data_IF_764669134145
#
_entry.id   IF_764669134145
#
_cell.length_a   1.000
_cell.length_b   1.000
_cell.length_c   1.000
_cell.angle_alpha   90.00
_cell.angle_beta   90.00
_cell.angle_gamma   90.00
#
_symmetry.space_group_name_H-M   'P 1'
#
loop_
_entity.id
_entity.type
_entity.pdbx_description
1 polymer ?
#
# COMPACT_ATOMS: atom_id res chain seq x y z
N UNK A 1 -5.82 -2.80 7.83
CA UNK A 1 -4.38 -3.51 7.61
C UNK A 1 -3.89 -1.83 6.61
N UNK A 2 -2.58 -1.60 6.38
CA UNK A 2 -2.21 -0.57 5.53
C UNK A 2 -2.41 -1.00 4.18
N UNK A 3 -2.81 -2.00 3.54
CA UNK A 3 -2.77 -2.34 2.29
C UNK A 3 -4.25 -1.98 1.95
N UNK A 4 -5.69 -2.15 3.54
CA UNK A 4 -6.47 -1.69 2.55
C UNK A 4 -7.03 -0.24 2.88
N UNK A 5 -6.05 0.27 3.24
CA UNK A 5 -6.33 1.95 2.99
C UNK A 5 -5.76 2.75 1.97
N UNK A 6 -5.22 2.08 1.28
CA UNK A 6 -4.07 2.18 0.01
C UNK A 6 -5.39 1.90 -1.06
N UNK A 7 -6.30 0.85 -0.95
CA UNK A 7 -7.49 0.43 -2.29
C UNK A 7 -8.74 1.46 -1.79
N UNK A 8 -8.68 1.69 -0.25
CA UNK A 8 -9.70 2.69 -0.14
C UNK A 8 -10.28 3.92 -0.77
N UNK A 9 -8.60 4.27 0.18
CA UNK A 9 -7.94 5.56 -0.74
C UNK A 9 -7.84 5.83 -2.12
N UNK A 10 -8.50 4.71 -2.70
CA UNK A 10 -8.00 4.85 -4.55
C UNK A 10 -6.96 5.43 -5.18
N UNK A 11 -5.38 5.72 -3.78
CA UNK A 11 -4.31 5.98 -4.73
C UNK A 11 -3.75 5.68 -5.75
N UNK A 12 -4.08 4.51 -6.26
CA UNK A 12 -3.53 3.68 -7.70
C UNK A 12 -3.99 4.41 -8.92
N UNK A 13 -5.50 5.15 -8.84
CA UNK A 13 -5.99 5.17 -9.80
C UNK A 13 -5.08 6.53 -10.62
N UNK A 14 -4.73 7.82 -10.17
CA UNK A 14 -4.03 8.56 -10.54
C UNK A 14 -3.31 7.92 -11.73
N UNK A 15 -2.36 7.09 -11.00
CA UNK A 15 -1.21 5.84 -12.08
C UNK A 15 -1.97 5.19 -13.15
N UNK A 16 -3.10 4.43 -13.19
CA UNK A 16 -3.55 3.75 -13.94
C UNK A 16 -3.74 3.93 -15.32
N UNK A 17 -3.30 5.24 -16.03
CA UNK A 17 -3.24 5.33 -17.32
C UNK A 17 -1.95 5.64 -17.94
N UNK A 18 -1.19 5.36 -16.76
CA UNK A 18 0.38 6.28 -16.57
C UNK A 18 1.17 4.61 -17.38
N UNK A 19 0.48 3.80 -18.06
CA UNK A 19 1.29 2.93 -19.22
C UNK A 19 2.28 1.89 -18.62
N UNK A 20 2.20 2.09 -16.97
CA UNK A 20 2.95 1.33 -16.10
C UNK A 20 2.93 0.75 -14.72
N UNK A 21 3.91 -0.56 -14.65
CA UNK A 21 3.41 -1.18 -13.77
C UNK A 21 3.42 -0.58 -12.24
N UNK A 22 2.14 -0.91 -12.08
CA UNK A 22 1.78 -0.09 -10.46
C UNK A 22 1.85 -1.02 -9.28
N UNK A 23 2.77 -1.40 -8.33
CA UNK A 23 2.87 -1.80 -7.47
C UNK A 23 2.45 -1.41 -6.27
N UNK A 24 1.57 -2.27 -5.40
CA UNK A 24 1.25 -1.60 -4.34
C UNK A 24 1.70 -1.59 -2.89
N UNK A 25 2.41 -0.96 -1.99
CA UNK A 25 3.36 -1.50 -0.92
C UNK A 25 2.54 -1.17 0.47
N UNK A 26 2.34 -1.81 1.27
CA UNK A 26 1.85 -1.18 2.71
C UNK A 26 2.75 -1.74 3.87
N UNK A 27 3.01 -0.61 4.57
CA UNK A 27 3.42 -0.54 5.79
C UNK A 27 3.00 -0.84 6.97
N UNK A 28 2.63 -1.47 7.11
CA UNK A 28 2.00 -1.55 8.98
C UNK A 28 2.62 -1.32 10.33
N UNK A 29 2.67 0.11 10.67
CA UNK A 29 3.56 0.56 11.63
C UNK A 29 2.75 0.11 13.04
N UNK A 30 3.43 -0.46 13.96
CA UNK A 30 3.19 -1.21 15.29
C UNK A 30 3.35 -0.11 16.10
N UNK A 31 2.43 0.80 16.79
CA UNK A 31 2.61 1.68 17.54
C UNK A 31 2.68 1.25 19.19
N UNK A 32 3.11 0.28 19.10
CA UNK A 32 3.09 -0.40 20.85
C UNK A 32 4.37 -0.82 20.55
N UNK A 33 4.56 -1.77 20.06
CA UNK A 33 6.52 -1.99 18.96
C UNK A 33 7.20 -1.42 19.11
N UNK A 34 6.74 0.28 18.69
CA UNK A 34 7.53 1.07 17.50
C UNK A 34 8.21 0.25 16.40
N UNK A 35 7.81 -0.29 15.48
CA UNK A 35 8.61 -1.14 14.68
C UNK A 35 7.66 -1.34 13.72
N UNK A 36 8.08 -1.01 12.57
CA UNK A 36 7.52 -1.39 11.04
C UNK A 36 6.95 -2.81 11.46
N UNK A 37 5.90 -3.00 11.29
CA UNK A 37 5.92 -4.65 11.19
C UNK A 37 5.30 -4.89 9.50
N UNK A 38 5.92 -6.02 9.41
CA UNK A 38 5.61 -6.49 8.08
C UNK A 38 5.06 -5.58 6.96
N UNK A 39 6.07 -5.51 5.71
CA UNK A 39 5.46 -5.12 4.69
C UNK A 39 4.77 -5.96 3.92
N UNK A 40 3.73 -5.98 3.04
CA UNK A 40 2.83 -7.02 2.40
C UNK A 40 3.22 -6.12 0.97
N UNK A 41 3.22 -6.84 0.21
CA UNK A 41 3.56 -6.28 -1.51
C UNK A 41 2.00 -7.03 -2.21
N UNK A 42 1.43 -6.07 -3.22
CA UNK A 42 0.09 -6.75 -4.08
C UNK A 42 0.42 -6.22 -5.42
N UNK A 43 -0.29 -7.18 -6.78
CA UNK A 43 -0.12 -6.28 -7.66
C UNK A 43 -1.40 -5.51 -7.52
N UNK A 44 -1.28 -4.69 -8.26
CA UNK A 44 -2.48 -3.34 -8.56
C UNK A 44 -3.81 -3.91 -9.44
#
# INVERSE_FOLDING_TARGET
IALEQIKDKEYFLKYRHSGKRIILIGANFDTQKRQLAEWKQAPA
#
